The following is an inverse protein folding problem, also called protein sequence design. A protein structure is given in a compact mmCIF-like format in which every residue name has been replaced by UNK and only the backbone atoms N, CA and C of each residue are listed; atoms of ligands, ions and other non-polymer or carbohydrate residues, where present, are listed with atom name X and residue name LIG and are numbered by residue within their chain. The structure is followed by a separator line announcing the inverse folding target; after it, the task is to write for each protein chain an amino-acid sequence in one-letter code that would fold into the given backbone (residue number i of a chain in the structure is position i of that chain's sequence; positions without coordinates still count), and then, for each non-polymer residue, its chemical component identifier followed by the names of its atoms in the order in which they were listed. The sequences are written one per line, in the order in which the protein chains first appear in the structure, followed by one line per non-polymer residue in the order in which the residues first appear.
data_IF_519140750479
#
_entry.id   IF_519140750479
#
_cell.length_a   1.000
_cell.length_b   1.000
_cell.length_c   1.000
_cell.angle_alpha   90.00
_cell.angle_beta   90.00
_cell.angle_gamma   90.00
#
_symmetry.space_group_name_H-M   'P 1'
#
loop_
_entity.id
_entity.type
_entity.pdbx_description
1 polymer ?
#
# COMPACT_ATOMS: atom_id res chain seq x y z
N UNK A 1 -1.14 14.82 16.48
CA UNK A 1 -0.65 15.14 15.30
C UNK A 1 -2.40 15.59 14.69
N UNK A 2 -2.36 16.59 14.11
CA UNK A 2 -3.67 16.38 12.59
C UNK A 2 -3.22 15.44 11.71
N UNK A 3 -4.57 14.28 11.13
CA UNK A 3 -4.24 13.83 10.33
C UNK A 3 -4.23 14.33 8.47
N UNK A 4 -3.15 13.97 8.30
CA UNK A 4 -3.26 15.06 7.08
C UNK A 4 -3.75 13.81 5.59
N UNK A 5 -4.26 14.38 4.85
CA UNK A 5 -4.79 14.32 3.45
C UNK A 5 -4.47 14.66 2.35
N UNK A 6 -3.57 13.12 2.13
CA UNK A 6 -2.72 13.37 0.74
C UNK A 6 -3.45 12.93 -0.72
N UNK A 7 -4.42 12.54 -0.58
CA UNK A 7 -5.41 12.83 -1.87
C UNK A 7 -5.34 14.55 -2.18
N UNK A 8 -6.30 15.76 -1.58
CA UNK A 8 -6.07 16.78 -1.61
C UNK A 8 -4.65 17.60 -2.03
N UNK A 9 -3.71 17.25 -1.08
CA UNK A 9 -2.10 17.64 -1.51
C UNK A 9 -1.54 17.08 -2.67
N UNK A 10 -2.16 16.05 -2.63
CA UNK A 10 -1.70 15.66 -4.15
C UNK A 10 -2.42 16.19 -5.46
N UNK A 11 -3.67 16.41 -5.83
CA UNK A 11 -5.00 16.62 -6.42
C UNK A 11 -4.25 18.26 -6.71
N UNK A 12 -4.24 19.33 -5.42
CA UNK A 12 -3.62 20.71 -5.81
C UNK A 12 -2.61 20.82 -6.20
N UNK A 13 -1.59 20.07 -6.27
CA UNK A 13 -0.03 19.80 -6.96
C UNK A 13 -0.35 19.61 -8.15
N UNK A 14 -1.23 18.61 -8.47
CA UNK A 14 -1.79 18.40 -10.34
C UNK A 14 -2.47 19.46 -10.83
N UNK A 15 -3.38 20.18 -10.18
CA UNK A 15 -4.53 21.37 -10.43
C UNK A 15 -3.71 22.55 -10.99
N UNK A 16 -2.68 23.08 -9.70
CA UNK A 16 -1.86 23.51 -9.72
C UNK A 16 -0.56 23.94 -11.22
N UNK A 17 -0.49 22.40 -11.53
CA UNK A 17 0.53 22.44 -12.62
C UNK A 17 2.02 22.22 -11.78
N UNK A 18 2.57 22.49 -10.53
CA UNK A 18 3.26 21.60 -10.42
C UNK A 18 3.54 20.19 -10.28
N UNK A 19 2.74 19.56 -9.91
CA UNK A 19 3.00 18.01 -10.41
C UNK A 19 2.42 17.31 -11.75
N UNK A 20 3.05 17.15 -12.50
CA UNK A 20 3.10 16.74 -13.93
C UNK A 20 2.63 15.53 -13.93
N UNK A 21 1.59 14.83 -14.21
CA UNK A 21 0.55 13.60 -14.47
C UNK A 21 0.57 13.27 -16.01
N UNK A 22 0.04 11.83 -15.95
CA UNK A 22 -0.78 11.71 -17.01
C UNK A 22 -2.16 11.68 -17.49
N UNK A 23 -3.17 12.02 -18.13
CA UNK A 23 -4.07 12.08 -18.12
C UNK A 23 -5.13 11.00 -17.19
N UNK A 24 -4.99 9.82 -17.13
CA UNK A 24 -5.64 9.11 -16.10
C UNK A 24 -5.63 9.51 -14.82
N UNK A 25 -4.48 9.68 -14.68
CA UNK A 25 -4.04 9.97 -13.73
C UNK A 25 -4.92 11.06 -12.99
N UNK A 26 -4.83 12.33 -13.52
CA UNK A 26 -5.58 13.23 -13.54
C UNK A 26 -7.82 13.28 -13.34
N UNK A 27 -7.62 12.84 -14.30
CA UNK A 27 -8.74 12.27 -14.05
C UNK A 27 -9.60 11.56 -13.05
N UNK A 28 -8.42 10.53 -12.44
CA UNK A 28 -9.19 9.71 -11.89
C UNK A 28 -9.06 10.72 -10.05
N UNK A 29 -8.11 11.58 -9.88
CA UNK A 29 -8.16 12.46 -8.65
C UNK A 29 -9.10 13.49 -8.67
N UNK A 30 -9.62 13.92 -10.14
CA UNK A 30 -10.60 14.76 -10.18
C UNK A 30 -11.98 14.26 -9.78
N UNK A 31 -12.11 12.83 -10.08
CA UNK A 31 -13.38 11.90 -9.74
C UNK A 31 -13.54 11.81 -8.59
N UNK A 32 -12.30 11.35 -7.88
CA UNK A 32 -12.46 11.32 -6.60
C UNK A 32 -12.44 12.02 -5.51
N UNK A 33 -11.78 13.53 -5.78
CA UNK A 33 -12.16 14.55 -4.95
C UNK A 33 -13.46 15.22 -5.38
N UNK A 34 -13.99 15.33 -6.59
CA UNK A 34 -15.50 15.54 -6.50
C UNK A 34 -16.27 14.48 -5.85
N UNK A 35 -15.62 13.49 -5.78
CA UNK A 35 -16.78 12.32 -5.43
C UNK A 35 -17.12 12.52 -3.37
N UNK A 36 -15.59 13.31 -3.21
CA UNK A 36 -15.76 13.19 -1.69
C UNK A 36 -16.61 14.49 -1.09
N UNK A 37 -16.33 15.72 -2.13
CA UNK A 37 -17.08 16.67 -2.38
C UNK A 37 -18.62 16.48 -2.02
N UNK A 38 -18.94 15.57 -3.24
CA UNK A 38 -20.51 15.58 -3.50
C UNK A 38 -20.86 14.21 -2.48
N UNK A 39 -19.97 13.96 -1.47
CA UNK A 39 -20.44 12.82 -0.35
C UNK A 39 -20.86 11.36 -1.33
N UNK A 40 -20.53 11.52 -2.25
CA UNK A 40 -20.22 9.88 -3.18
C UNK A 40 -19.13 9.11 -2.26
N UNK A 41 -18.68 9.38 -1.68
CA UNK A 41 -17.22 8.99 -0.37
C UNK A 41 -17.32 9.54 0.44
N UNK A 42 -16.85 8.20 1.48
CA UNK A 42 -16.60 8.74 2.67
C UNK A 42 -14.59 8.53 2.80
N UNK A 43 -13.96 10.02 3.18
CA UNK A 43 -13.03 9.61 3.89
C UNK A 43 -12.29 8.93 5.34
N UNK A 44 -11.91 8.62 5.54
CA UNK A 44 -11.32 8.14 6.56
C UNK A 44 -10.20 8.43 7.16
N UNK A 45 -9.52 9.45 7.38
CA UNK A 45 -8.60 9.88 7.59
C UNK A 45 -7.49 8.66 8.71
N UNK A 46 -8.10 8.36 9.23
CA UNK A 46 -7.61 7.79 10.25
C UNK A 46 -6.73 6.06 9.86
N UNK A 47 -7.55 5.73 8.66
CA UNK A 47 -7.38 4.37 8.23
C UNK A 47 -6.22 4.84 7.12
N UNK A 48 -6.27 6.07 6.59
CA UNK A 48 -5.28 6.34 5.39
C UNK A 48 -3.95 6.40 6.51
N UNK A 49 -3.69 7.43 7.28
CA UNK A 49 -2.72 7.23 7.94
C UNK A 49 -1.98 6.58 8.93
N UNK A 50 -2.93 5.18 9.05
CA UNK A 50 -2.70 4.26 10.10
C UNK A 50 -1.40 3.22 8.96
N UNK A 51 -2.11 3.35 7.69
CA UNK A 51 -1.03 2.12 6.60
C UNK A 51 -0.16 3.33 6.10
N UNK A 52 0.08 4.45 5.59
CA UNK A 52 1.15 5.08 5.39
C UNK A 52 1.87 5.05 6.78
N UNK A 53 1.71 5.17 8.37
CA UNK A 53 2.78 5.12 8.86
C UNK A 53 3.10 3.83 9.48
N UNK A 54 2.89 2.94 9.26
CA UNK A 54 2.80 1.53 9.44
C UNK A 54 3.81 1.53 8.28
N UNK A 55 3.99 1.86 6.77
CA UNK A 55 4.84 1.60 5.70
C UNK A 55 6.44 2.41 6.13
N UNK A 56 5.67 3.24 6.33
CA UNK A 56 7.44 4.37 7.07
C UNK A 56 7.99 4.30 8.27
N UNK A 57 7.09 3.20 9.03
CA UNK A 57 8.22 2.97 10.28
C UNK A 57 8.07 1.63 10.58
N UNK A 58 7.81 0.46 9.64
CA UNK A 58 8.09 -0.80 9.51
C UNK A 58 8.66 -1.35 8.61
N UNK A 59 8.37 -0.52 7.30
CA UNK A 59 9.09 -1.10 6.23
C UNK A 59 10.41 -0.81 5.55
N UNK A 60 11.04 -1.66 5.23
CA UNK A 60 12.98 -1.36 4.86
C UNK A 60 12.95 -1.32 3.22
N UNK A 61 14.16 -0.38 2.81
CA UNK A 61 14.63 -0.96 1.46
C UNK A 61 15.02 -1.99 1.43
N UNK A 62 14.94 -2.78 0.49
CA UNK A 62 15.41 -4.57 0.20
C UNK A 62 16.93 -4.09 -0.87
N UNK A 63 17.12 -3.36 -1.51
CA UNK A 63 18.12 -3.31 -3.03
C UNK A 63 18.86 -2.15 -2.51
N UNK A 64 20.27 -1.88 -2.47
CA UNK A 64 21.08 -0.76 -2.66
C UNK A 64 20.87 -0.15 -1.27
N UNK A 65 20.42 -0.05 -0.34
CA UNK A 65 19.83 0.88 0.74
C UNK A 65 18.88 -0.20 1.57
N UNK A 66 19.10 0.01 3.46
CA UNK A 66 18.63 -0.31 4.19
C UNK A 66 17.60 0.40 4.93
N UNK A 67 18.00 1.59 5.00
CA UNK A 67 16.76 2.41 5.64
C UNK A 67 15.60 2.27 5.64
N UNK A 68 14.33 3.03 6.80
CA UNK A 68 13.07 2.84 6.44
C UNK A 68 12.91 3.31 5.16
N UNK A 69 11.47 3.00 4.74
CA UNK A 69 10.80 3.36 3.53
C UNK A 69 10.25 4.78 3.81
N UNK A 70 10.42 5.63 2.71
CA UNK A 70 9.90 6.86 3.03
C UNK A 70 9.33 7.21 1.39
N UNK A 71 7.51 7.01 1.69
CA UNK A 71 6.84 7.02 0.83
C UNK A 71 6.71 8.62 -0.11
N UNK A 72 7.37 8.84 -1.18
CA UNK A 72 6.34 9.99 -1.96
C UNK A 72 5.06 10.30 -2.23
N UNK A 73 4.92 11.45 -2.20
CA UNK A 73 3.35 12.02 -1.96
C UNK A 73 2.21 11.24 -3.11
N UNK A 74 2.56 10.86 -4.22
CA UNK A 74 1.83 9.94 -5.00
C UNK A 74 1.73 8.94 -4.71
N UNK A 75 2.52 8.24 -4.14
CA UNK A 75 2.14 6.91 -3.29
C UNK A 75 1.54 7.07 -2.00
N UNK A 76 1.69 7.91 -1.20
CA UNK A 76 0.99 8.78 0.18
C UNK A 76 -0.47 8.47 -0.36
N UNK A 77 -0.88 9.55 -1.61
CA UNK A 77 -1.63 9.73 -2.33
C UNK A 77 -2.92 8.25 -2.67
N UNK A 78 -2.05 7.34 -3.16
CA UNK A 78 -2.31 6.18 -3.41
C UNK A 78 -2.60 5.12 -2.29
N UNK A 79 -2.01 5.06 -1.42
CA UNK A 79 -2.17 4.35 -0.39
C UNK A 79 -3.51 5.43 0.64
N UNK A 80 -4.21 6.45 0.46
CA UNK A 80 -4.92 7.12 1.53
C UNK A 80 -6.09 6.42 0.76
N UNK A 81 -6.17 6.52 -0.87
CA UNK A 81 -7.32 6.10 -1.64
C UNK A 81 -7.76 5.07 -1.73
N UNK A 82 -6.75 3.96 -1.56
CA UNK A 82 -6.65 2.21 -1.30
C UNK A 82 -7.22 2.18 0.21
N UNK A 83 -7.11 2.74 1.09
CA UNK A 83 -7.11 2.18 2.59
C UNK A 83 -8.13 2.88 3.23
N UNK A 84 -8.35 4.24 2.80
CA UNK A 84 -9.15 5.74 3.79
C UNK A 84 -10.17 5.87 2.92
N UNK A 85 -10.31 4.99 1.42
CA UNK A 85 -12.08 5.69 0.87
C UNK A 85 -12.77 4.64 1.44
N UNK A 86 -14.19 4.39 2.56
CA UNK A 86 -14.67 3.62 2.75
C UNK A 86 -16.41 3.82 2.52
N UNK A 87 -16.79 2.78 2.37
CA UNK A 87 -18.83 2.77 2.83
C UNK A 87 -18.70 3.33 3.87
N UNK A 88 -20.18 3.63 4.65
CA UNK A 88 -20.38 3.60 5.95
C UNK A 88 -20.42 2.61 6.45
N UNK A 89 -20.12 1.15 6.37
CA UNK A 89 -19.74 0.10 7.33
C UNK A 89 -18.44 0.00 7.30
N UNK A 90 -17.81 1.24 6.69
CA UNK A 90 -15.91 1.18 6.94
C UNK A 90 -15.24 0.06 5.82
N UNK A 91 -15.99 -0.32 5.40
CA UNK A 91 -14.98 -1.16 4.21
C UNK A 91 -14.81 -0.20 2.99
N UNK A 92 -14.11 -0.89 1.91
CA UNK A 92 -13.07 -0.43 1.28
C UNK A 92 -13.69 -0.41 0.09
N UNK A 93 -13.94 1.43 -0.42
CA UNK A 93 -15.10 1.07 -1.99
C UNK A 93 -13.84 0.30 -2.95
N UNK A 94 -12.41 0.98 -3.21
CA UNK A 94 -11.78 0.44 -3.87
C UNK A 94 -11.16 -0.71 -3.91
N UNK A 95 -12.16 -1.87 -4.38
CA UNK A 95 -11.50 -3.65 -3.64
C UNK A 95 -10.66 -4.18 -5.29
N UNK A 96 -10.35 -3.50 -6.17
CA UNK A 96 -9.57 -3.31 -7.12
C UNK A 96 -8.57 -2.04 -7.82
N UNK A 97 -7.33 -2.03 -7.47
CA UNK A 97 -6.49 -1.63 -7.69
C UNK A 97 -5.64 -1.48 -9.04
N UNK A 98 -5.27 -0.91 -10.25
CA UNK A 98 -4.48 -1.26 -10.81
C UNK A 98 -3.31 -0.08 -11.04
N UNK A 99 -2.06 -0.01 -11.08
CA UNK A 99 -1.02 0.88 -10.96
C UNK A 99 -0.05 0.38 -12.30
N UNK A 100 0.11 1.36 -13.14
CA UNK A 100 1.23 1.32 -14.14
C UNK A 100 1.71 2.29 -14.29
N UNK A 101 3.28 1.82 -14.29
CA UNK A 101 4.25 3.05 -13.95
C UNK A 101 5.34 1.91 -14.48
N UNK A 102 6.20 2.93 -14.98
CA UNK A 102 7.49 2.50 -15.82
C UNK A 102 8.66 2.41 -14.78
N UNK A 103 9.71 1.32 -15.42
CA UNK A 103 10.69 0.14 -14.66
C UNK A 103 11.37 1.30 -13.94
N UNK A 104 12.21 0.96 -12.78
CA UNK A 104 12.97 1.62 -11.77
C UNK A 104 12.35 2.75 -11.17
N UNK A 105 11.09 2.32 -11.09
CA UNK A 105 9.92 3.35 -10.28
C UNK A 105 9.58 2.68 -8.75
N UNK A 106 10.36 1.82 -7.95
CA UNK A 106 9.90 1.30 -6.92
C UNK A 106 8.15 0.32 -6.95
N UNK A 107 7.85 0.09 -7.95
CA UNK A 107 6.42 -0.88 -8.12
C UNK A 107 6.46 -1.99 -7.27
N UNK A 108 7.67 -2.80 -7.25
CA UNK A 108 7.99 -3.89 -6.14
C UNK A 108 7.64 -3.13 -5.06
N UNK A 109 8.97 -2.53 -4.50
CA UNK A 109 9.11 -2.24 -3.40
C UNK A 109 7.89 -1.62 -2.43
N UNK A 110 7.05 -0.77 -3.46
CA UNK A 110 5.88 -0.31 -2.82
C UNK A 110 4.68 -1.37 -3.02
N UNK A 111 4.24 -2.39 -3.84
CA UNK A 111 3.63 -3.59 -3.30
C UNK A 111 3.56 -4.33 -2.56
N UNK A 112 5.56 -4.57 -2.00
CA UNK A 112 5.71 -5.51 -0.61
C UNK A 112 5.23 -4.61 0.37
N UNK A 113 5.03 -3.29 0.14
CA UNK A 113 5.05 -2.65 1.62
C UNK A 113 3.17 -2.37 1.52
N UNK A 114 2.70 -2.44 0.49
CA UNK A 114 1.10 -2.68 0.38
C UNK A 114 0.98 -3.97 1.00
N UNK A 115 1.68 -5.31 0.98
CA UNK A 115 1.26 -6.26 1.34
C UNK A 115 1.84 -6.74 3.07
N UNK A 116 2.76 -5.97 3.76
CA UNK A 116 3.42 -5.80 4.64
C UNK A 116 1.94 -5.43 5.59
N UNK A 117 1.28 -4.26 5.24
CA UNK A 117 0.43 -3.68 5.93
C UNK A 117 -0.49 -4.65 5.73
N UNK A 118 -1.24 -5.00 4.92
CA UNK A 118 -2.35 -5.56 4.58
C UNK A 118 -1.72 -7.25 5.92
N UNK A 119 -0.90 -7.74 5.33
CA UNK A 119 -0.65 -9.29 6.52
C UNK A 119 -0.59 -8.48 8.06
N UNK A 120 -0.14 -7.31 8.41
CA UNK A 120 0.17 -7.15 9.72
C UNK A 120 -0.78 -6.52 10.40
N UNK A 121 -1.78 -5.43 10.06
CA UNK A 121 -2.50 -4.09 10.38
C UNK A 121 -3.82 -3.99 9.79
N UNK A 122 -3.73 -4.14 8.82
CA UNK A 122 -5.39 -4.05 7.84
C UNK A 122 -6.58 -4.51 8.91
N UNK A 123 -6.37 -6.08 9.80
CA UNK A 123 -6.76 -6.13 10.82
C UNK A 123 -8.09 -7.65 9.88
N UNK A 124 -7.63 -8.06 9.05
CA UNK A 124 -8.46 -9.53 8.96
C UNK A 124 -7.55 -10.55 9.19
N UNK A 125 -8.44 -11.66 9.89
CA UNK A 125 -8.21 -12.73 10.32
C UNK A 125 -8.21 -13.59 9.14
N UNK A 126 -7.32 -14.45 9.56
CA UNK A 126 -7.66 -15.49 8.42
C UNK A 126 -7.04 -15.36 6.97
N UNK A 127 -6.65 -13.99 6.28
CA UNK A 127 -5.98 -13.24 5.22
C UNK A 127 -5.36 -14.54 4.35
N UNK A 128 -5.66 -14.27 3.31
CA UNK A 128 -4.72 -15.16 2.34
C UNK A 128 -4.33 -14.12 1.24
N UNK A 129 -3.05 -13.96 1.26
CA UNK A 129 -2.35 -13.18 0.49
C UNK A 129 -1.40 -13.75 -0.97
N UNK A 130 -1.97 -13.26 -2.29
CA UNK A 130 -1.35 -14.21 -3.41
C UNK A 130 -0.41 -13.37 -4.02
N UNK A 131 0.60 -13.76 -4.69
CA UNK A 131 1.29 -13.03 -5.33
C UNK A 131 1.36 -13.59 -6.73
N UNK A 132 0.94 -12.76 -7.85
CA UNK A 132 -0.13 -13.60 -8.86
C UNK A 132 1.26 -13.13 -10.13
N UNK A 133 1.51 -13.81 -10.99
CA UNK A 133 1.96 -13.61 -12.14
C UNK A 133 2.01 -14.50 -13.28
N UNK A 134 2.43 -14.49 -14.54
CA UNK A 134 2.25 -15.38 -15.59
C UNK A 134 3.35 -16.63 -15.38
N UNK A 135 4.10 -16.20 -14.90
CA UNK A 135 5.76 -17.52 -14.71
C UNK A 135 5.91 -17.36 -13.25
N UNK A 136 5.84 -18.33 -12.01
CA UNK A 136 6.39 -18.63 -10.67
C UNK A 136 7.30 -17.41 -10.71
N UNK A 137 8.44 -17.42 -11.28
CA UNK A 137 9.49 -16.83 -11.10
C UNK A 137 9.42 -15.34 -10.63
N UNK A 138 8.31 -14.94 -11.61
CA UNK A 138 7.82 -13.00 -11.28
C UNK A 138 7.02 -12.78 -10.56
N UNK A 139 6.59 -13.82 -9.47
CA UNK A 139 5.79 -13.89 -8.78
C UNK A 139 6.27 -13.72 -7.29
N UNK A 140 7.77 -14.63 -7.58
CA UNK A 140 8.62 -14.71 -6.36
C UNK A 140 9.27 -13.23 -6.05
N UNK A 141 9.41 -12.48 -7.48
CA UNK A 141 10.64 -11.08 -7.31
C UNK A 141 9.07 -10.61 -5.91
N UNK A 142 8.02 -10.70 -5.80
CA UNK A 142 7.27 -9.44 -5.09
C UNK A 142 7.44 -10.41 -3.81
N UNK A 143 7.17 -11.40 -3.63
CA UNK A 143 7.24 -12.33 -2.51
C UNK A 143 8.56 -12.57 -2.07
N UNK A 144 9.68 -12.36 -2.60
CA UNK A 144 11.32 -12.53 -1.87
C UNK A 144 11.62 -11.45 -1.37
N UNK A 145 10.90 -10.05 -2.41
CA UNK A 145 11.13 -8.62 -1.83
C UNK A 145 10.30 -8.30 -0.56
N UNK A 146 9.09 -8.53 -0.21
CA UNK A 146 8.34 -8.72 1.07
C UNK A 146 9.04 -9.95 2.03
N UNK A 147 9.35 -10.74 1.51
CA UNK A 147 9.85 -11.22 2.81
C UNK A 147 11.65 -10.95 2.77
N UNK A 148 12.29 -10.14 2.44
CA UNK A 148 13.56 -9.20 2.54
C UNK A 148 13.43 -7.64 3.39
N UNK A 149 11.97 -7.17 3.13
CA UNK A 149 11.48 -6.39 3.96
C UNK A 149 11.50 -6.82 5.70
N UNK A 150 10.71 -7.58 5.30
CA UNK A 150 10.08 -7.87 6.69
C UNK A 150 11.06 -8.43 7.95
N UNK A 151 12.41 -9.38 7.30
CA UNK A 151 13.85 -9.78 8.01
C UNK A 151 13.93 -9.03 8.63
N UNK A 152 13.90 -7.60 8.05
CA UNK A 152 14.86 -6.33 8.70
C UNK A 152 14.42 -5.50 9.54
N UNK A 153 12.99 -5.76 9.91
CA UNK A 153 12.18 -5.39 10.65
C UNK A 153 11.84 -6.02 11.95
N UNK A 154 12.88 -6.64 13.20
CA UNK A 154 12.82 -7.19 13.90
C UNK A 154 10.74 -7.97 14.71
N UNK A 155 10.05 -6.45 15.06
CA UNK A 155 9.09 -6.68 15.26
C UNK A 155 8.31 -7.60 14.38
N UNK A 156 8.60 -7.58 13.03
CA UNK A 156 7.61 -8.12 12.02
C UNK A 156 8.20 -9.69 11.92
N UNK A 157 9.31 -9.64 11.85
CA UNK A 157 10.37 -11.15 11.77
C UNK A 157 9.71 -11.64 12.62
N UNK A 158 9.91 -11.46 13.72
CA UNK A 158 9.64 -12.61 15.31
C UNK A 158 7.80 -13.28 14.72
N UNK A 159 7.24 -11.63 14.68
CA UNK A 159 6.02 -12.35 14.39
C UNK A 159 5.81 -13.38 13.20
N UNK A 160 6.52 -13.52 12.28
CA UNK A 160 6.24 -14.31 11.02
C UNK A 160 6.97 -15.83 11.00
N UNK A 161 6.63 -16.57 10.33
CA UNK A 161 7.50 -17.88 9.83
C UNK A 161 7.57 -18.00 8.64
N UNK A 162 8.65 -17.99 8.00
CA UNK A 162 8.47 -18.75 7.05
C UNK A 162 8.74 -20.35 6.51
N UNK A 163 7.68 -20.78 5.97
CA UNK A 163 7.28 -22.03 6.01
C UNK A 163 7.83 -22.56 4.30
N UNK A 164 7.75 -23.56 3.88
CA UNK A 164 8.08 -24.36 2.39
C UNK A 164 7.33 -23.61 1.21
N UNK A 165 5.99 -23.27 1.34
CA UNK A 165 5.14 -22.55 0.54
C UNK A 165 4.53 -21.42 0.72
N UNK A 166 5.35 -20.98 1.64
CA UNK A 166 4.25 -19.35 2.61
C UNK A 166 5.45 -18.91 3.39
N UNK A 167 4.69 -17.51 4.06
CA UNK A 167 5.07 -16.71 4.75
C UNK A 167 3.74 -16.38 6.08
N UNK A 168 3.41 -17.26 7.29
CA UNK A 168 2.93 -17.53 8.02
C UNK A 168 2.75 -16.32 9.36
N UNK A 169 2.36 -15.93 9.57
CA UNK A 169 1.65 -14.80 10.80
C UNK A 169 0.82 -16.21 11.73
N UNK A 170 1.06 -16.24 12.54
CA UNK A 170 0.48 -16.83 13.71
C UNK A 170 -0.83 -16.33 14.64
N UNK A 171 -0.67 -15.23 14.25
CA UNK A 171 -0.97 -13.58 15.64
C UNK A 171 -2.59 -14.01 14.93
N UNK A 172 -2.06 -13.48 13.50
CA UNK A 172 -3.43 -13.03 12.49
C UNK A 172 -4.15 -14.28 11.75
N UNK A 173 -4.02 -15.63 11.54
CA UNK A 173 -3.72 -16.97 10.66
C UNK A 173 -3.46 -16.57 9.67
N UNK A 174 -2.46 -15.13 8.83
CA UNK A 174 -2.37 -14.76 7.43
C UNK A 174 -1.57 -15.53 7.11
N UNK A 175 -1.57 -16.26 5.84
CA UNK A 175 -0.62 -16.61 4.91
C UNK A 175 -0.38 -15.43 3.65
N UNK A 176 1.02 -15.45 3.38
CA UNK A 176 1.22 -14.96 1.75
C UNK A 176 1.85 -16.09 1.45
N UNK A 177 1.39 -16.12 -0.13
CA UNK A 177 1.90 -17.04 -0.96
C UNK A 177 2.21 -16.22 -2.66
N UNK A 178 3.43 -16.96 -3.15
CA UNK A 178 3.74 -16.56 -4.18
C UNK A 178 2.73 -17.55 -5.17
#
# INVERSE_FOLDING_TARGET
MPFSNYIYEYYDGISSGNITVGKWVRLLYEYIVKGLQEGLFTFNAKKANKAIRFIENFCHHCEGRTDLLKLELWQKAAVSVMFGIVEEDGTRVFREVFIVIGRKNGKTLFASAVIAYMAYLDGEYGAKIYCLAPKLEQANIVYDNFYQMIKKEPELSDLSKKRRSDIYIEESNTAIKP
#
